data_IF_846833575712
#
_entry.id   IF_846833575712
#
_cell.length_a   1.000
_cell.length_b   1.000
_cell.length_c   1.000
_cell.angle_alpha   90.00
_cell.angle_beta   90.00
_cell.angle_gamma   90.00
#
_symmetry.space_group_name_H-M   'P 1'
#
loop_
_entity.id
_entity.type
_entity.pdbx_description
1 polymer ?
#
# COMPACT_ATOMS: atom_id res chain seq x y z
N UNK A 1 47.33 46.21 -34.50
CA UNK A 1 47.07 45.34 -34.40
C UNK A 1 47.78 43.87 -33.30
N UNK A 2 47.00 43.91 -32.47
CA UNK A 2 47.33 43.17 -31.09
C UNK A 2 47.40 41.68 -31.65
N UNK A 3 49.01 41.43 -31.47
CA UNK A 3 49.42 40.19 -31.52
C UNK A 3 49.00 38.96 -30.88
N UNK A 4 48.28 38.13 -31.18
CA UNK A 4 47.73 37.07 -30.69
C UNK A 4 48.95 36.20 -29.39
N UNK A 5 48.83 35.86 -28.61
CA UNK A 5 49.48 35.65 -27.93
C UNK A 5 49.96 34.04 -27.94
N UNK A 6 49.22 33.33 -28.49
CA UNK A 6 49.50 32.12 -29.31
C UNK A 6 50.71 32.33 -30.53
N UNK A 7 50.53 33.37 -30.81
CA UNK A 7 52.56 33.38 -31.78
C UNK A 7 53.40 34.14 -31.21
N UNK A 8 53.39 34.95 -30.13
CA UNK A 8 54.28 35.37 -29.63
C UNK A 8 54.62 35.07 -28.44
N UNK A 9 53.82 34.04 -27.47
CA UNK A 9 54.69 34.27 -25.44
C UNK A 9 53.47 32.71 -25.81
N UNK A 10 53.90 31.88 -26.04
CA UNK A 10 53.44 30.76 -25.84
C UNK A 10 52.55 30.30 -24.41
N UNK A 11 53.67 30.25 -22.97
CA UNK A 11 53.68 29.94 -21.61
C UNK A 11 52.47 30.82 -21.72
N UNK A 12 52.83 32.51 -21.98
CA UNK A 12 51.72 33.03 -21.04
C UNK A 12 50.26 32.95 -21.61
N UNK A 13 50.10 32.81 -22.83
CA UNK A 13 48.78 32.67 -23.37
C UNK A 13 48.28 30.92 -22.70
N UNK A 14 48.60 29.80 -22.48
CA UNK A 14 48.56 28.93 -21.75
C UNK A 14 48.03 28.92 -20.25
N UNK A 15 48.81 29.90 -19.61
CA UNK A 15 48.54 30.12 -18.58
C UNK A 15 47.44 31.24 -18.12
N UNK A 16 46.72 31.65 -19.24
CA UNK A 16 45.51 32.56 -19.29
C UNK A 16 44.87 31.72 -19.45
N UNK A 17 44.72 30.29 -20.63
CA UNK A 17 43.84 29.30 -21.05
C UNK A 17 43.46 28.86 -19.90
N UNK A 18 44.22 28.45 -18.87
CA UNK A 18 44.41 27.53 -17.67
C UNK A 18 43.67 28.22 -16.81
N UNK A 19 43.82 29.95 -16.56
CA UNK A 19 43.16 30.53 -15.69
C UNK A 19 41.95 30.50 -16.05
N UNK A 20 41.26 30.82 -17.41
CA UNK A 20 40.07 30.69 -17.79
C UNK A 20 39.19 29.14 -17.70
N UNK A 21 39.95 27.98 -17.72
CA UNK A 21 39.12 27.15 -17.68
C UNK A 21 38.90 27.39 -16.15
N UNK A 22 39.64 27.73 -15.48
CA UNK A 22 39.67 27.72 -14.05
C UNK A 22 38.42 28.39 -13.26
N UNK A 23 38.13 29.39 -14.06
CA UNK A 23 37.24 30.16 -13.63
C UNK A 23 35.99 30.17 -14.48
N UNK A 24 35.58 29.49 -15.83
CA UNK A 24 34.74 28.69 -15.83
C UNK A 24 34.14 27.56 -15.22
N UNK A 25 34.98 26.56 -14.69
CA UNK A 25 35.03 25.27 -13.79
C UNK A 25 34.59 26.14 -12.90
N UNK A 26 34.94 27.07 -11.92
CA UNK A 26 34.14 27.68 -10.85
C UNK A 26 33.12 28.22 -11.16
N UNK A 27 32.44 29.03 -12.06
CA UNK A 27 31.60 29.55 -12.32
C UNK A 27 30.47 28.69 -12.47
N UNK A 28 30.55 27.33 -13.35
CA UNK A 28 29.78 26.47 -13.10
C UNK A 28 29.56 25.66 -12.35
N UNK A 29 30.51 25.49 -11.55
CA UNK A 29 30.00 24.92 -9.75
C UNK A 29 29.27 26.17 -8.91
N UNK A 30 29.52 27.13 -9.10
CA UNK A 30 28.44 27.70 -8.30
C UNK A 30 27.18 27.95 -8.93
N UNK A 31 26.91 27.82 -10.08
CA UNK A 31 25.86 28.35 -10.61
C UNK A 31 24.90 26.38 -10.22
N UNK A 32 25.60 25.30 -10.63
CA UNK A 32 24.90 24.15 -9.88
C UNK A 32 24.69 24.11 -8.72
N UNK A 33 25.52 24.85 -7.34
CA UNK A 33 25.03 25.19 -6.01
C UNK A 33 24.11 25.52 -5.83
N UNK A 34 23.81 27.12 -6.55
CA UNK A 34 22.74 27.40 -6.45
C UNK A 34 21.34 26.91 -7.18
N UNK A 35 21.52 26.35 -8.15
CA UNK A 35 20.29 26.01 -9.12
C UNK A 35 19.93 24.47 -7.87
N UNK A 36 21.23 23.55 -7.53
CA UNK A 36 20.82 22.59 -6.23
C UNK A 36 20.30 23.10 -4.84
N UNK A 37 20.26 24.58 -4.55
CA UNK A 37 20.34 25.22 -3.40
C UNK A 37 18.36 25.67 -3.40
N UNK A 38 18.42 26.33 -4.51
CA UNK A 38 17.04 26.48 -5.34
C UNK A 38 15.96 25.13 -5.63
N UNK A 39 16.25 24.16 -6.05
CA UNK A 39 15.60 22.96 -5.93
C UNK A 39 15.47 22.23 -4.74
N UNK A 40 16.36 22.59 -3.87
CA UNK A 40 16.12 21.85 -2.58
C UNK A 40 15.54 22.20 -1.72
N UNK A 41 15.14 23.80 -1.90
CA UNK A 41 13.97 24.94 -1.00
C UNK A 41 12.35 24.14 -1.56
N UNK A 42 12.72 24.01 -2.99
CA UNK A 42 11.52 23.67 -3.49
C UNK A 42 11.07 22.55 -3.21
N UNK A 43 11.55 21.33 -3.01
CA UNK A 43 11.61 20.33 -2.77
C UNK A 43 11.09 20.06 -1.19
N UNK A 44 11.58 21.06 0.01
CA UNK A 44 11.20 21.27 1.15
C UNK A 44 10.14 21.78 1.01
N UNK A 45 9.41 22.57 0.56
CA UNK A 45 8.06 23.02 0.36
C UNK A 45 7.36 22.17 0.13
N UNK A 46 7.40 20.97 -0.95
CA UNK A 46 6.73 20.08 -1.33
C UNK A 46 6.76 18.47 -0.30
N UNK A 47 7.81 18.61 0.47
CA UNK A 47 7.98 17.06 0.94
C UNK A 47 8.61 17.03 2.11
N UNK A 48 8.53 18.61 2.93
CA UNK A 48 9.33 18.64 4.13
C UNK A 48 11.07 18.63 4.07
N UNK A 49 11.89 18.94 5.08
CA UNK A 49 13.25 18.39 5.11
C UNK A 49 13.45 17.38 6.04
N UNK A 50 12.26 16.56 6.32
CA UNK A 50 12.37 15.27 6.90
C UNK A 50 11.43 14.40 5.89
N UNK A 51 11.28 13.12 6.28
CA UNK A 51 10.39 12.02 5.55
C UNK A 51 9.16 12.49 6.68
N UNK A 52 8.19 12.86 6.48
CA UNK A 52 7.01 12.47 7.23
C UNK A 52 6.56 11.71 7.51
N UNK A 53 6.48 10.06 6.36
CA UNK A 53 6.04 8.66 6.71
C UNK A 53 6.86 8.14 7.69
N UNK A 54 8.63 8.56 7.82
CA UNK A 54 9.57 8.15 8.43
C UNK A 54 9.38 8.42 10.40
N UNK A 55 8.68 9.84 10.11
CA UNK A 55 7.99 10.73 11.59
C UNK A 55 7.03 9.90 11.85
N UNK A 56 5.87 9.94 11.15
CA UNK A 56 4.36 8.74 11.22
C UNK A 56 5.08 7.98 11.87
N UNK A 57 5.74 6.59 11.38
CA UNK A 57 5.77 5.47 11.78
C UNK A 57 6.86 5.39 13.13
N UNK A 58 7.50 6.56 13.35
CA UNK A 58 8.25 6.24 14.20
C UNK A 58 7.77 6.93 15.66
N UNK A 59 6.72 7.51 15.70
CA UNK A 59 5.72 8.10 16.87
C UNK A 59 5.15 7.22 17.54
N UNK A 60 4.90 6.34 16.04
CA UNK A 60 4.00 5.22 16.56
C UNK A 60 4.67 3.90 17.05
N UNK A 61 6.01 4.04 17.84
CA UNK A 61 6.51 2.80 18.21
C UNK A 61 6.86 2.87 20.03
N UNK A 62 6.48 2.21 20.45
CA UNK A 62 6.29 1.94 21.92
C UNK A 62 7.98 1.87 22.08
N UNK A 63 8.65 3.13 22.32
CA UNK A 63 9.85 3.30 22.93
C UNK A 63 11.26 2.08 22.95
N UNK A 64 11.97 2.10 21.60
CA UNK A 64 13.09 1.25 21.18
C UNK A 64 14.24 1.82 22.19
N UNK A 65 15.12 1.36 22.11
CA UNK A 65 16.36 1.26 22.79
C UNK A 65 17.23 1.87 21.49
N UNK A 66 17.39 3.35 21.54
CA UNK A 66 18.11 3.91 20.34
C UNK A 66 19.33 3.25 20.33
N UNK A 67 20.03 2.82 19.42
CA UNK A 67 21.53 2.48 19.32
C UNK A 67 22.06 3.55 19.10
N UNK A 68 23.32 3.60 20.20
CA UNK A 68 24.33 4.22 19.88
C UNK A 68 25.24 4.38 18.78
N UNK A 69 25.59 2.83 18.34
CA UNK A 69 26.44 2.92 17.26
C UNK A 69 25.98 3.13 15.63
N UNK A 70 27.20 3.61 15.19
CA UNK A 70 26.69 3.83 13.82
C UNK A 70 26.19 2.80 12.71
N UNK A 71 25.88 1.80 13.05
CA UNK A 71 25.46 0.73 12.46
C UNK A 71 23.80 0.04 13.03
N UNK A 72 23.21 -0.52 12.21
CA UNK A 72 21.88 -1.38 12.77
C UNK A 72 21.58 -2.44 11.85
N UNK A 73 21.42 -3.55 12.92
CA UNK A 73 20.42 -4.66 12.12
C UNK A 73 19.45 -4.95 12.57
N UNK A 74 18.77 -4.61 11.61
CA UNK A 74 16.88 -4.72 11.28
C UNK A 74 16.62 -6.52 10.83
N UNK A 75 16.81 -6.90 12.11
CA UNK A 75 16.15 -8.51 12.07
C UNK A 75 14.57 -8.39 11.66
N UNK A 76 14.34 -9.05 10.62
CA UNK A 76 12.72 -8.98 10.05
C UNK A 76 12.12 -10.06 10.84
N UNK A 77 10.69 -10.00 11.51
CA UNK A 77 10.25 -11.28 12.20
C UNK A 77 10.11 -12.50 10.99
N UNK A 78 10.23 -13.69 11.47
CA UNK A 78 9.66 -14.82 11.06
C UNK A 78 8.60 -14.84 10.36
N UNK A 79 7.95 -14.21 11.00
CA UNK A 79 6.26 -13.95 10.08
C UNK A 79 6.19 -12.33 9.91
N UNK A 80 6.37 -11.77 9.10
CA UNK A 80 6.49 -10.79 8.61
C UNK A 80 4.89 -10.33 7.39
N UNK A 81 4.03 -10.58 7.94
CA UNK A 81 2.37 -9.89 7.24
C UNK A 81 2.11 -9.01 7.65
N UNK A 82 1.10 -8.09 6.65
CA UNK A 82 0.29 -7.78 7.89
C UNK A 82 -0.80 -8.29 7.38
N UNK A 83 -1.54 -9.16 6.91
CA UNK A 83 -2.65 -9.97 6.69
C UNK A 83 -2.45 -10.96 8.03
N UNK A 84 -1.29 -11.81 8.22
CA UNK A 84 -1.36 -13.02 9.11
C UNK A 84 -0.91 -12.47 10.65
N UNK A 85 -0.16 -11.04 10.59
CA UNK A 85 0.67 -10.66 12.23
C UNK A 85 1.17 -9.50 11.71
N UNK A 86 -0.35 -8.77 11.74
CA UNK A 86 0.02 -6.83 11.48
C UNK A 86 1.04 -6.53 13.04
N UNK A 87 0.68 -6.94 13.95
CA UNK A 87 1.21 -6.41 15.40
C UNK A 87 2.76 -6.32 15.15
N UNK A 88 2.93 -7.77 15.04
CA UNK A 88 4.72 -7.92 15.09
C UNK A 88 5.50 -6.99 13.74
N UNK A 89 4.40 -7.24 12.64
CA UNK A 89 4.99 -6.37 11.20
C UNK A 89 4.90 -5.17 11.12
N UNK A 90 3.89 -4.12 11.54
CA UNK A 90 3.85 -3.09 11.63
C UNK A 90 4.64 -2.33 13.01
N UNK A 91 4.81 -3.24 13.97
CA UNK A 91 5.65 -3.13 15.31
C UNK A 91 7.12 -3.06 14.77
N UNK A 92 7.52 -4.09 14.04
CA UNK A 92 8.66 -3.95 13.86
C UNK A 92 9.25 -2.76 12.62
N UNK A 93 8.47 -2.18 11.87
CA UNK A 93 8.69 -1.20 10.77
C UNK A 93 8.49 0.04 11.69
N UNK A 94 7.90 0.36 12.86
CA UNK A 94 7.73 1.45 13.52
C UNK A 94 9.38 1.67 14.64
N UNK A 95 9.32 0.17 15.08
CA UNK A 95 11.04 0.32 14.98
C UNK A 95 11.87 0.69 15.02
N UNK A 96 11.95 0.14 13.75
CA UNK A 96 12.69 0.34 12.69
C UNK A 96 13.02 2.19 12.30
N UNK A 97 11.90 2.77 11.86
CA UNK A 97 11.32 4.54 12.00
C UNK A 97 12.18 5.02 12.93
N UNK A 98 11.94 4.55 14.00
CA UNK A 98 12.01 5.16 15.46
C UNK A 98 13.69 5.28 15.55
N UNK A 99 14.29 4.06 15.51
CA UNK A 99 15.84 3.90 15.74
C UNK A 99 16.84 4.84 14.50
N UNK A 100 15.95 4.99 13.54
CA UNK A 100 16.56 5.53 12.22
C UNK A 100 16.19 7.44 12.20
N UNK A 101 14.85 7.55 13.71
CA UNK A 101 14.97 9.10 12.84
C UNK A 101 15.98 9.79 13.85
N UNK A 102 16.92 9.83 14.56
CA UNK A 102 17.84 10.48 15.24
C UNK A 102 18.91 11.25 14.51
N UNK A 103 18.99 10.01 13.19
CA UNK A 103 20.26 10.30 11.80
C UNK A 103 21.94 9.83 12.14
N UNK A 104 21.83 9.43 13.38
CA UNK A 104 23.08 8.61 14.08
C UNK A 104 23.73 7.67 12.80
N UNK A 105 22.91 6.90 12.29
CA UNK A 105 22.70 5.32 11.59
C UNK A 105 23.36 5.81 10.31
N UNK A 106 24.89 5.13 9.80
CA UNK A 106 25.66 5.35 9.06
C UNK A 106 25.04 3.92 7.95
N UNK A 107 24.74 2.48 8.58
CA UNK A 107 24.83 1.41 8.12
C UNK A 107 23.38 0.63 8.73
N UNK A 108 22.74 -0.16 7.46
CA UNK A 108 21.52 -0.70 8.30
C UNK A 108 21.88 -1.89 7.48
N UNK A 109 22.11 -3.22 8.46
CA UNK A 109 21.91 -4.76 7.72
C UNK A 109 20.22 -4.98 7.78
N UNK A 110 19.59 -5.15 6.52
CA UNK A 110 18.32 -6.14 6.44
C UNK A 110 18.61 -7.45 6.59
N UNK A 111 18.43 -8.22 7.81
CA UNK A 111 18.60 -9.63 7.77
C UNK A 111 17.39 -10.36 7.89
N UNK A 112 16.91 -11.08 6.68
CA UNK A 112 15.48 -11.52 6.33
C UNK A 112 15.85 -13.21 6.21
N UNK A 113 16.83 -13.44 6.57
CA UNK A 113 17.51 -15.46 6.66
C UNK A 113 16.34 -16.00 7.23
N UNK A 114 15.54 -15.53 8.52
CA UNK A 114 14.47 -16.08 9.34
C UNK A 114 13.00 -16.08 8.64
N UNK A 115 13.03 -15.29 7.62
CA UNK A 115 11.73 -15.30 7.06
C UNK A 115 10.49 -16.80 6.73
N UNK A 116 10.26 -16.87 7.28
CA UNK A 116 9.05 -18.16 6.90
C UNK A 116 7.68 -17.59 5.85
N UNK A 117 6.91 -16.68 7.02
CA UNK A 117 5.52 -15.62 6.07
C UNK A 117 6.48 -14.54 5.51
N UNK A 118 5.72 -14.15 4.56
CA UNK A 118 6.25 -12.84 3.73
C UNK A 118 5.09 -12.41 3.36
N UNK A 119 4.26 -11.26 3.21
CA UNK A 119 3.31 -10.78 2.12
C UNK A 119 3.52 -9.30 1.70
N UNK A 120 2.75 -9.13 0.72
CA UNK A 120 3.51 -7.88 -0.36
C UNK A 120 2.73 -6.42 0.53
N UNK A 121 1.77 -6.74 1.22
CA UNK A 121 1.75 -5.46 2.24
C UNK A 121 2.48 -5.20 3.28
N UNK A 122 3.92 -5.93 4.28
CA UNK A 122 4.52 -5.81 5.08
C UNK A 122 6.01 -5.58 4.03
N UNK A 123 6.18 -6.11 3.16
CA UNK A 123 7.34 -5.80 1.83
C UNK A 123 7.02 -4.39 1.57
N UNK A 124 5.76 -3.96 0.71
CA UNK A 124 5.22 -2.52 0.86
C UNK A 124 5.75 -1.36 1.26
N UNK A 125 5.34 -1.76 2.71
CA UNK A 125 5.87 -0.18 3.70
C UNK A 125 7.10 -0.77 4.46
N UNK A 126 7.93 -1.41 4.40
CA UNK A 126 9.74 -1.60 4.12
C UNK A 126 10.19 -1.07 3.21
N UNK A 127 9.67 -1.60 1.77
CA UNK A 127 10.11 -0.91 0.74
C UNK A 127 9.86 0.75 0.79
N UNK A 128 8.70 1.28 1.17
CA UNK A 128 8.55 3.21 1.41
C UNK A 128 9.54 3.60 1.99
N UNK A 129 9.48 2.54 3.55
CA UNK A 129 10.52 3.06 4.47
C UNK A 129 12.31 3.22 4.05
N UNK A 130 12.35 2.29 3.29
CA UNK A 130 13.92 2.17 3.20
C UNK A 130 14.27 3.34 2.04
N UNK A 131 13.25 3.03 0.82
CA UNK A 131 13.30 4.37 0.10
C UNK A 131 13.11 6.37 0.64
N UNK A 132 12.22 6.05 1.83
CA UNK A 132 12.04 7.51 2.13
C UNK A 132 13.44 8.04 2.79
N UNK A 133 13.98 7.03 3.59
CA UNK A 133 15.34 6.95 4.17
C UNK A 133 16.38 7.15 3.65
N UNK A 134 16.68 6.25 2.11
CA UNK A 134 17.47 6.59 1.15
C UNK A 134 17.76 8.46 0.49
N UNK A 135 15.99 8.77 0.24
CA UNK A 135 16.08 9.80 0.04
C UNK A 135 16.02 10.69 0.74
N UNK A 136 16.11 11.00 2.22
CA UNK A 136 16.17 11.74 2.92
C UNK A 136 17.96 11.53 3.14
N UNK A 137 18.78 10.67 3.42
CA UNK A 137 20.40 10.20 3.65
C UNK A 137 20.75 11.48 2.80
N UNK A 138 20.66 11.06 1.41
CA UNK A 138 21.00 11.68 -0.28
C UNK A 138 20.85 12.83 -0.05
N UNK A 139 19.34 13.91 0.39
CA UNK A 139 19.32 15.01 -0.01
C UNK A 139 20.24 15.73 1.12
N UNK A 140 20.90 14.80 2.28
CA UNK A 140 21.39 15.72 3.51
C UNK A 140 22.48 15.78 3.28
N UNK A 141 23.01 14.97 2.84
CA UNK A 141 24.83 14.37 1.90
C UNK A 141 25.29 13.58 2.91
N UNK A 142 24.43 12.75 4.09
CA UNK A 142 24.62 11.86 4.73
C UNK A 142 24.83 10.42 4.06
N UNK A 143 26.03 9.86 4.41
CA UNK A 143 26.39 8.18 3.55
C UNK A 143 25.43 7.04 4.48
N UNK A 144 24.89 6.67 3.44
CA UNK A 144 23.84 6.01 4.45
C UNK A 144 23.66 4.47 3.72
N UNK A 145 24.63 3.46 4.25
CA UNK A 145 24.73 2.16 3.26
C UNK A 145 23.77 1.15 3.89
N UNK A 146 23.11 0.91 2.68
CA UNK A 146 22.14 -1.12 2.93
C UNK A 146 23.21 -1.94 2.73
N UNK A 147 22.74 -2.77 3.80
CA UNK A 147 23.50 -4.20 3.61
C UNK A 147 22.24 -5.60 3.73
N UNK A 148 22.07 -6.69 3.63
CA UNK A 148 21.20 -8.14 4.00
C UNK A 148 21.54 -9.11 3.79
N UNK A 149 21.43 -10.05 4.50
CA UNK A 149 21.08 -11.58 3.99
C UNK A 149 20.10 -11.87 3.34
N UNK A 150 19.36 -12.99 2.50
CA UNK A 150 18.59 -12.98 1.82
C UNK A 150 17.63 -14.15 2.72
N UNK A 151 15.89 -14.06 2.33
CA UNK A 151 15.69 -15.72 2.69
C UNK A 151 16.07 -16.91 2.68
N UNK A 152 16.22 -18.28 3.22
CA UNK A 152 16.31 -19.44 3.12
C UNK A 152 15.59 -20.39 1.95
N UNK A 153 14.20 -19.54 2.16
CA UNK A 153 13.58 -19.74 1.13
C UNK A 153 13.56 -19.24 -0.41
N UNK A 154 13.76 -20.15 -1.05
CA UNK A 154 13.39 -19.75 -2.69
C UNK A 154 12.45 -18.82 -2.93
N UNK A 155 11.73 -19.53 -2.94
CA UNK A 155 9.97 -18.47 -3.26
C UNK A 155 10.21 -17.02 -2.88
N UNK A 156 10.76 -17.48 -1.03
CA UNK A 156 10.43 -15.68 -0.46
C UNK A 156 11.77 -14.66 -0.64
N UNK A 157 12.76 -15.32 -1.86
CA UNK A 157 13.95 -15.41 -2.28
C UNK A 157 13.87 -14.22 -3.30
N UNK A 158 12.96 -15.36 -4.51
CA UNK A 158 12.77 -14.48 -5.58
C UNK A 158 11.62 -13.75 -5.46
N UNK A 159 10.71 -13.78 -4.43
CA UNK A 159 9.57 -12.63 -3.94
C UNK A 159 10.80 -11.05 -3.89
N UNK A 160 11.51 -10.97 -2.73
CA UNK A 160 12.63 -9.95 -2.42
C UNK A 160 13.37 -8.89 -3.35
N UNK A 161 13.60 -10.05 -4.22
CA UNK A 161 14.55 -9.65 -5.59
C UNK A 161 13.50 -9.01 -6.61
N UNK A 162 12.09 -9.57 -6.66
CA UNK A 162 11.62 -9.01 -8.01
C UNK A 162 11.19 -7.56 -7.40
N UNK A 163 10.54 -7.65 -6.10
CA UNK A 163 9.48 -6.38 -5.57
C UNK A 163 10.13 -5.64 -4.52
N UNK A 164 11.13 -6.24 -3.60
CA UNK A 164 11.41 -5.98 -2.23
C UNK A 164 12.34 -4.70 -2.30
N UNK A 165 12.97 -4.56 -1.16
CA UNK A 165 14.23 -3.45 -1.09
C UNK A 165 15.20 -3.85 -1.91
N UNK A 166 15.64 -5.10 -2.51
CA UNK A 166 16.14 -4.57 -4.04
C UNK A 166 16.14 -3.84 -5.34
N UNK A 167 14.91 -4.02 -5.04
CA UNK A 167 13.86 -3.26 -6.13
C UNK A 167 14.11 -1.84 -6.02
N UNK A 168 13.66 -1.50 -4.65
CA UNK A 168 13.88 -0.29 -4.32
C UNK A 168 15.35 0.57 -4.37
N UNK A 169 16.21 -0.09 -3.99
CA UNK A 169 17.34 -0.02 -3.58
C UNK A 169 17.66 0.33 -4.94
N UNK A 170 17.58 -0.51 -6.28
CA UNK A 170 17.97 -0.61 -7.55
C UNK A 170 19.65 -1.41 -7.49
N UNK A 171 19.35 -2.22 -7.37
CA UNK A 171 20.36 -3.22 -6.71
C UNK A 171 20.66 -4.34 -8.27
N UNK A 172 20.44 -3.90 -9.65
CA UNK A 172 20.32 -4.64 -11.06
C UNK A 172 21.21 -5.88 -10.82
N UNK A 173 22.26 -6.10 -10.73
CA UNK A 173 22.88 -7.65 -10.45
C UNK A 173 22.27 -8.59 -9.55
N UNK A 174 20.77 -8.14 -8.53
CA UNK A 174 20.47 -8.51 -7.74
C UNK A 174 19.06 -9.40 -8.35
N UNK A 175 18.55 -8.72 -9.22
CA UNK A 175 17.41 -8.70 -9.76
C UNK A 175 17.44 -10.70 -10.35
N UNK A 176 16.08 -11.05 -10.52
CA UNK A 176 15.72 -12.23 -10.93
C UNK A 176 16.30 -12.50 -12.43
N UNK A 177 17.08 -14.00 -12.65
CA UNK A 177 17.64 -13.90 -14.53
C UNK A 177 16.26 -13.60 -14.85
N UNK A 178 16.38 -13.36 -16.25
CA UNK A 178 15.50 -12.96 -17.33
C UNK A 178 14.44 -14.86 -17.47
N UNK A 179 14.83 -15.74 -17.32
CA UNK A 179 14.29 -16.98 -17.00
C UNK A 179 13.31 -17.60 -16.17
N UNK A 180 13.66 -16.61 -14.62
CA UNK A 180 12.69 -16.51 -13.46
C UNK A 180 11.70 -15.33 -13.81
N UNK A 181 12.05 -14.31 -14.33
CA UNK A 181 11.23 -13.02 -14.19
C UNK A 181 10.25 -13.10 -15.17
N UNK A 182 10.61 -13.90 -16.58
CA UNK A 182 9.66 -14.43 -17.41
C UNK A 182 8.27 -15.17 -16.50
N UNK A 183 8.35 -15.54 -15.56
CA UNK A 183 7.62 -16.48 -14.56
C UNK A 183 6.56 -15.81 -13.53
N UNK A 184 7.27 -14.48 -13.15
CA UNK A 184 6.72 -13.19 -12.54
C UNK A 184 5.36 -12.44 -13.24
N UNK A 185 4.74 -12.01 -12.21
CA UNK A 185 3.44 -10.87 -12.76
C UNK A 185 3.98 -9.71 -12.08
N UNK A 186 4.14 -8.57 -12.13
CA UNK A 186 4.50 -7.92 -10.81
C UNK A 186 4.07 -6.40 -11.55
N UNK A 187 3.62 -5.83 -10.19
CA UNK A 187 2.92 -4.22 -10.41
C UNK A 187 3.69 -3.48 -9.15
N UNK A 188 3.98 -2.02 -9.68
CA UNK A 188 4.74 -1.28 -8.78
C UNK A 188 4.08 0.04 -9.14
N UNK A 189 3.18 0.77 -8.16
CA UNK A 189 2.84 2.35 -8.33
C UNK A 189 2.72 3.00 -7.41
N UNK A 190 3.13 4.27 -7.24
CA UNK A 190 3.27 5.30 -6.29
C UNK A 190 2.49 6.29 -6.63
N UNK A 191 1.81 7.47 -5.75
CA UNK A 191 1.44 8.90 -6.15
C UNK A 191 2.30 9.49 -4.38
N UNK A 192 2.99 10.38 -4.55
CA UNK A 192 3.68 10.86 -3.02
C UNK A 192 3.45 12.53 -3.40
N UNK A 193 2.78 13.22 -2.73
CA UNK A 193 2.54 14.62 -2.60
C UNK A 193 2.40 14.99 -1.34
N UNK A 194 2.83 15.70 -0.06
CA UNK A 194 2.69 15.75 0.84
C UNK A 194 1.37 16.70 1.15
N UNK A 195 0.87 17.65 -0.16
CA UNK A 195 0.11 18.36 -0.46
C UNK A 195 -0.48 18.44 -1.89
N UNK A 196 -1.87 18.65 -1.88
CA UNK A 196 -2.54 18.55 -2.67
C UNK A 196 -2.18 19.71 -3.86
N UNK A 197 -1.47 18.96 -4.63
CA UNK A 197 -0.67 20.01 -6.02
C UNK A 197 -2.08 19.43 -7.21
N UNK A 198 -2.81 20.60 -7.09
CA UNK A 198 -3.64 20.85 -8.31
C UNK A 198 -3.10 20.57 -9.54
N UNK A 199 -2.53 19.83 -10.51
CA UNK A 199 -2.10 20.00 -11.87
C UNK A 199 -3.06 18.91 -12.79
N UNK A 200 -3.00 19.41 -13.67
CA UNK A 200 -4.34 18.66 -14.62
C UNK A 200 -3.38 17.27 -15.06
N UNK A 201 -2.55 17.06 -14.65
CA UNK A 201 -1.72 15.64 -15.16
C UNK A 201 -1.62 14.67 -14.12
N UNK A 202 -2.63 15.06 -12.73
CA UNK A 202 -2.46 14.32 -11.60
C UNK A 202 -3.79 13.32 -12.04
N UNK A 203 -4.78 13.89 -12.19
CA UNK A 203 -6.15 13.37 -13.26
C UNK A 203 -5.91 12.28 -14.18
N UNK A 204 -5.16 12.00 -14.89
CA UNK A 204 -4.17 11.48 -15.80
C UNK A 204 -3.37 10.32 -15.07
N UNK A 205 -3.03 10.56 -13.98
CA UNK A 205 -1.93 9.35 -13.33
C UNK A 205 -2.69 8.67 -12.67
N UNK A 206 -4.55 9.08 -11.91
CA UNK A 206 -5.39 7.70 -11.57
C UNK A 206 -5.51 7.09 -12.69
N UNK A 207 -6.41 7.94 -13.82
CA UNK A 207 -6.76 7.13 -15.02
C UNK A 207 -6.20 5.92 -15.09
N UNK A 208 -5.00 6.45 -15.45
CA UNK A 208 -3.86 5.68 -16.43
C UNK A 208 -3.46 4.35 -15.16
N UNK A 209 -3.18 4.53 -13.93
CA UNK A 209 -2.76 3.44 -12.91
C UNK A 209 -3.52 2.66 -12.59
N UNK A 210 -5.27 3.01 -12.81
CA UNK A 210 -6.28 2.44 -12.13
C UNK A 210 -6.19 1.52 -13.53
N UNK A 211 -6.24 1.93 -14.92
CA UNK A 211 -6.05 0.77 -16.05
C UNK A 211 -4.98 -0.18 -16.43
N UNK A 212 -3.95 0.17 -15.79
CA UNK A 212 -2.47 -0.72 -15.85
C UNK A 212 -2.47 -1.67 -14.81
N UNK A 213 -3.34 -1.13 -13.41
CA UNK A 213 -3.32 -2.29 -12.65
C UNK A 213 -4.79 -3.06 -12.75
N UNK A 214 -5.53 -3.09 -13.75
CA UNK A 214 -6.44 -3.77 -13.88
C UNK A 214 -5.80 -4.65 -15.33
N UNK A 215 -4.73 -3.94 -16.22
CA UNK A 215 -4.57 -4.83 -17.01
C UNK A 215 -3.41 -5.98 -16.29
N UNK A 216 -2.95 -5.56 -15.12
CA UNK A 216 -1.93 -6.28 -14.71
C UNK A 216 -2.64 -7.88 -13.67
N UNK A 217 -3.87 -7.57 -13.27
CA UNK A 217 -4.76 -8.49 -12.45
C UNK A 217 -5.24 -9.26 -14.12
N UNK A 218 -5.19 -8.78 -15.44
CA UNK A 218 -5.83 -9.96 -15.94
C UNK A 218 -4.45 -10.36 -16.60
N UNK A 219 -3.42 -10.25 -16.57
CA UNK A 219 -2.05 -10.57 -16.99
C UNK A 219 -1.92 -12.07 -16.15
N UNK A 220 -2.16 -11.64 -15.05
CA UNK A 220 -2.22 -12.83 -13.56
C UNK A 220 -2.98 -13.94 -13.86
N UNK A 221 -4.35 -13.22 -14.41
CA UNK A 221 -5.25 -14.55 -15.26
C UNK A 221 -4.99 -15.40 -16.18
N UNK A 222 -4.60 -14.60 -17.10
CA UNK A 222 -3.67 -15.04 -18.33
C UNK A 222 -2.75 -16.02 -17.83
N UNK A 223 -1.99 -16.06 -17.21
CA UNK A 223 -1.16 -17.21 -16.72
C UNK A 223 -2.07 -18.57 -15.96
N UNK A 224 -3.35 -18.18 -15.94
CA UNK A 224 -4.08 -19.60 -15.29
C UNK A 224 -5.08 -19.96 -16.52
N UNK A 225 -4.89 -19.40 -17.72
CA UNK A 225 -5.66 -19.67 -18.98
C UNK A 225 -7.31 -18.80 -18.57
N UNK A 226 -6.94 -17.97 -17.74
CA UNK A 226 -8.60 -17.09 -17.46
C UNK A 226 -8.23 -15.69 -17.82
N UNK A 227 -9.34 -15.09 -18.58
CA UNK A 227 -9.58 -13.37 -18.30
C UNK A 227 -10.51 -13.06 -18.01
N UNK A 228 -10.45 -11.44 -17.52
CA UNK A 228 -11.64 -10.56 -17.24
C UNK A 228 -12.40 -10.45 -18.30
N UNK A 229 -13.55 -10.39 -17.98
CA UNK A 229 -14.50 -9.68 -19.02
C UNK A 229 -14.47 -8.37 -19.04
N UNK A 230 -15.07 -7.72 -20.25
CA UNK A 230 -14.48 -6.53 -20.05
C UNK A 230 -15.82 -5.47 -19.12
N UNK A 231 -16.76 -6.00 -18.88
CA UNK A 231 -17.13 -5.61 -17.64
C UNK A 231 -16.92 -5.66 -15.98
N UNK A 232 -16.02 -7.20 -15.93
CA UNK A 232 -15.24 -7.13 -14.78
C UNK A 232 -13.92 -5.99 -14.70
N UNK A 233 -13.73 -6.16 -16.24
CA UNK A 233 -12.08 -5.09 -15.98
C UNK A 233 -12.48 -3.27 -15.65
N UNK A 234 -14.15 -3.07 -16.18
CA UNK A 234 -14.23 -1.74 -16.05
C UNK A 234 -14.85 -1.77 -14.65
N UNK A 235 -15.70 -2.52 -13.74
CA UNK A 235 -15.58 -2.54 -12.41
C UNK A 235 -14.24 -2.60 -11.30
N UNK A 236 -13.44 -3.67 -12.24
CA UNK A 236 -12.09 -3.54 -11.37
C UNK A 236 -11.39 -2.09 -11.51
N UNK A 237 -11.67 -1.14 -12.34
CA UNK A 237 -11.05 -0.15 -12.62
C UNK A 237 -11.76 0.90 -11.66
N UNK A 238 -12.95 0.69 -11.63
CA UNK A 238 -13.88 1.42 -10.72
C UNK A 238 -13.33 1.38 -9.41
N UNK A 239 -13.69 -0.09 -8.95
CA UNK A 239 -13.19 0.09 -7.70
C UNK A 239 -11.66 0.73 -6.89
N UNK A 240 -10.99 0.24 -7.65
CA UNK A 240 -9.49 0.71 -7.43
C UNK A 240 -9.42 2.16 -7.75
N UNK A 241 -9.92 2.94 -8.77
CA UNK A 241 -10.03 4.30 -8.84
C UNK A 241 -11.29 4.73 -7.38
N UNK A 242 -11.89 4.06 -6.77
CA UNK A 242 -12.49 4.75 -5.66
C UNK A 242 -11.40 4.80 -3.97
N UNK A 243 -11.17 3.30 -3.91
CA UNK A 243 -9.78 3.30 -3.09
C UNK A 243 -9.02 4.25 -3.11
N UNK A 244 -8.85 4.90 -4.59
CA UNK A 244 -7.70 5.74 -4.35
C UNK A 244 -8.37 6.94 -4.23
N UNK A 245 -9.00 7.56 -4.57
CA UNK A 245 -9.95 8.24 -4.08
C UNK A 245 -10.11 8.51 -2.88
N UNK A 246 -10.88 7.87 -1.50
CA UNK A 246 -10.72 7.66 -0.67
C UNK A 246 -8.93 7.99 -0.02
N UNK A 247 -7.93 7.42 -0.19
CA UNK A 247 -6.82 7.46 -0.12
C UNK A 247 -6.33 9.09 -0.34
N UNK A 248 -6.96 9.52 -1.42
CA UNK A 248 -6.62 11.57 -1.40
C UNK A 248 -7.56 12.32 -0.19
N UNK A 249 -8.54 11.53 -0.62
CA UNK A 249 -9.34 12.85 0.42
C UNK A 249 -9.86 12.63 1.77
N UNK A 250 -9.10 11.23 2.30
CA UNK A 250 -9.83 11.13 3.96
C UNK A 250 -8.14 11.13 4.87
N UNK A 251 -7.03 10.84 3.68
CA UNK A 251 -5.92 10.34 4.64
C UNK A 251 -5.59 11.81 5.19
N UNK A 252 -5.60 12.96 4.63
CA UNK A 252 -5.12 14.30 4.78
C UNK A 252 -3.71 14.67 4.53
N UNK A 253 -3.54 13.00 3.47
CA UNK A 253 -2.01 13.43 2.39
C UNK A 253 -1.96 12.50 1.78
N UNK A 254 -1.52 12.99 0.27
CA UNK A 254 -1.69 12.55 -1.31
C UNK A 254 -0.57 11.49 -1.31
N UNK A 255 -0.43 10.47 -0.60
CA UNK A 255 0.66 8.94 -0.63
C UNK A 255 0.04 8.31 -0.32
N UNK A 256 -0.30 7.69 -1.73
CA UNK A 256 -0.83 6.17 -2.09
C UNK A 256 0.12 5.12 -2.37
N UNK A 257 0.39 4.00 -2.47
CA UNK A 257 1.02 3.06 -3.14
C UNK A 257 0.00 1.62 -3.37
N UNK A 258 0.29 1.19 -4.71
CA UNK A 258 -0.88 -0.18 -5.01
C UNK A 258 0.90 -0.98 -6.07
N UNK A 259 0.80 -2.02 -5.47
CA UNK A 259 1.24 -3.55 -5.81
C UNK A 259 0.68 -4.78 -5.75
N UNK A 260 1.58 -5.39 -7.20
CA UNK A 260 0.53 -6.63 -7.17
C UNK A 260 1.85 -7.53 -7.48
N UNK A 261 1.94 -9.07 -7.64
CA UNK A 261 2.40 -9.74 -7.14
C UNK A 261 2.07 -11.24 -7.09
N UNK A 262 2.61 -11.92 -8.36
CA UNK A 262 2.13 -13.63 -8.87
C UNK A 262 3.41 -13.89 -9.22
N UNK A 263 3.78 -15.06 -8.28
CA UNK A 263 4.61 -15.87 -8.39
C UNK A 263 3.88 -17.54 -9.01
N UNK A 264 4.55 -17.68 -10.51
CA UNK A 264 4.06 -18.99 -11.34
C UNK A 264 5.02 -20.07 -10.96
N UNK A 265 5.94 -19.71 -10.35
CA UNK A 265 6.94 -20.91 -10.10
C UNK A 265 6.54 -22.39 -9.35
N UNK A 266 5.13 -21.98 -8.32
CA UNK A 266 4.69 -22.90 -7.73
C UNK A 266 3.54 -23.21 -8.21
N UNK A 267 2.72 -24.37 -8.12
CA UNK A 267 2.34 -25.18 -8.73
C UNK A 267 0.73 -25.01 -8.22
N UNK A 268 0.53 -23.61 -7.30
CA UNK A 268 -0.22 -23.12 -6.98
C UNK A 268 -0.49 -21.59 -6.65
N UNK A 269 0.03 -20.52 -7.94
CA UNK A 269 -0.09 -19.64 -8.09
C UNK A 269 -0.56 -18.53 -6.89
N UNK A 270 -0.21 -17.84 -5.66
CA UNK A 270 -0.82 -17.07 -5.07
C UNK A 270 -0.48 -15.35 -5.45
N UNK A 271 -1.72 -15.12 -6.14
CA UNK A 271 -1.84 -13.34 -6.55
C UNK A 271 -2.06 -12.88 -5.14
N UNK A 272 -1.00 -11.72 -4.85
CA UNK A 272 -0.91 -10.64 -4.10
C UNK A 272 -1.58 -9.38 -4.37
N UNK A 273 -2.00 -8.68 -3.91
CA UNK A 273 -2.21 -7.12 -4.09
C UNK A 273 -2.32 -6.56 -2.83
N UNK A 274 -1.06 -5.11 -2.83
CA UNK A 274 -1.57 -4.59 -1.27
C UNK A 274 -1.90 -2.76 -2.29
N UNK A 275 -3.01 -2.73 -1.72
CA UNK A 275 -3.05 -1.08 -1.92
C UNK A 275 -3.25 -0.12 -0.58
N UNK A 276 -2.39 0.82 -0.24
CA UNK A 276 -2.10 1.56 1.02
C UNK A 276 -1.63 2.42 0.97
N UNK A 277 -2.16 3.95 2.00
CA UNK A 277 -2.17 5.09 1.67
C UNK A 277 -1.14 5.33 3.66
N UNK A 278 -0.78 6.72 3.59
CA UNK A 278 -0.30 6.98 4.64
C UNK A 278 -1.11 8.19 5.21
N UNK A 279 -1.04 8.46 6.40
CA UNK A 279 -2.19 9.67 6.94
C UNK A 279 -2.84 9.28 8.30
N UNK A 280 -4.25 10.17 8.17
CA UNK A 280 -5.20 9.91 9.40
C UNK A 280 -5.33 8.14 8.60
N UNK A 281 -5.64 7.58 9.48
CA UNK A 281 -6.76 6.33 9.62
C UNK A 281 -8.00 6.36 9.68
N UNK A 282 -9.18 5.71 9.33
CA UNK A 282 -10.44 5.68 9.10
C UNK A 282 -10.71 6.23 10.13
N UNK A 283 -10.44 5.72 11.46
CA UNK A 283 -11.32 5.90 12.73
C UNK A 283 -10.64 7.06 13.24
N UNK A 284 -9.51 7.86 12.57
CA UNK A 284 -9.26 9.51 13.26
C UNK A 284 -9.80 10.00 12.08
N UNK A 285 -10.32 9.75 11.00
CA UNK A 285 -10.87 10.44 9.73
C UNK A 285 -12.45 10.74 10.36
N UNK A 286 -13.45 9.79 10.94
CA UNK A 286 -14.00 9.87 11.40
C UNK A 286 -14.48 10.60 12.51
N UNK A 287 -13.52 9.97 13.40
CA UNK A 287 -13.44 10.88 15.07
C UNK A 287 -13.28 12.08 15.09
N UNK A 288 -12.44 12.86 14.19
CA UNK A 288 -12.19 14.20 14.07
C UNK A 288 -13.49 15.10 13.35
N UNK A 289 -14.31 14.64 13.03
CA UNK A 289 -15.50 15.47 12.53
C UNK A 289 -16.12 16.38 13.43
N UNK A 290 -16.47 17.56 12.72
CA UNK A 290 -17.24 18.56 13.61
C UNK A 290 -18.57 17.29 14.72
N UNK A 291 -18.67 18.16 16.06
CA UNK A 291 -19.66 17.10 16.92
C UNK A 291 -21.06 17.14 16.33
N UNK A 292 -21.46 18.82 15.86
CA UNK A 292 -22.88 18.75 14.85
C UNK A 292 -22.61 18.48 13.52
N UNK A 293 -21.81 17.71 12.48
CA UNK A 293 -21.96 16.88 11.21
C UNK A 293 -22.83 16.11 11.12
N UNK A 294 -23.40 15.86 10.05
CA UNK A 294 -24.10 14.81 9.92
C UNK A 294 -24.11 13.21 10.51
N UNK A 295 -22.36 12.96 10.09
CA UNK A 295 -22.02 11.38 9.82
C UNK A 295 -21.40 11.58 11.27
N UNK A 296 -21.42 12.47 11.86
CA UNK A 296 -20.91 12.24 13.70
C UNK A 296 -21.45 11.82 14.17
N UNK A 297 -23.13 13.28 14.04
CA UNK A 297 -24.30 12.21 14.78
C UNK A 297 -24.56 11.07 14.68
N UNK A 298 -25.06 10.43 13.46
CA UNK A 298 -25.31 9.37 13.21
C UNK A 298 -23.99 7.86 13.06
N UNK A 299 -23.15 8.31 13.32
CA UNK A 299 -22.02 7.46 14.30
C UNK A 299 -21.73 7.35 15.33
N UNK A 300 -22.31 8.64 15.97
CA UNK A 300 -22.17 8.75 17.45
C UNK A 300 -23.62 7.95 17.89
N UNK A 301 -24.38 7.83 17.59
CA UNK A 301 -25.58 6.49 18.32
C UNK A 301 -25.15 5.21 18.29
N UNK A 302 -24.17 4.54 17.11
CA UNK A 302 -23.77 3.63 16.71
C UNK A 302 -22.23 3.24 18.15
N UNK A 303 -21.65 4.04 18.24
CA UNK A 303 -20.83 4.43 18.92
C UNK A 303 -21.75 3.98 20.57
N UNK A 304 -22.53 5.36 20.99
CA UNK A 304 -23.21 5.12 22.14
C UNK A 304 -23.71 4.04 22.53
N UNK A 305 -24.43 3.20 22.00
CA UNK A 305 -25.21 2.03 21.74
C UNK A 305 -24.59 0.62 22.07
N UNK A 306 -23.43 0.85 21.97
CA UNK A 306 -22.74 0.00 22.21
C UNK A 306 -21.68 -0.07 23.90
N UNK A 307 -21.20 1.80 24.31
CA UNK A 307 -20.70 2.13 25.25
C UNK A 307 -21.87 2.00 26.15
N UNK A 308 -23.30 2.06 26.02
CA UNK A 308 -24.50 2.04 27.34
C UNK A 308 -24.70 0.51 27.62
N UNK A 309 -24.56 -0.50 26.31
CA UNK A 309 -24.46 -1.85 26.38
C UNK A 309 -23.17 -2.62 27.23
N UNK A 310 -22.35 -1.92 27.88
CA UNK A 310 -20.97 -2.08 28.67
C UNK A 310 -20.49 -3.09 27.82
N UNK A 311 -20.32 -2.68 26.37
CA UNK A 311 -19.66 -4.11 25.00
C UNK A 311 -18.17 -3.49 25.14
N UNK A 312 -17.92 -2.68 25.51
CA UNK A 312 -16.45 -1.90 25.58
C UNK A 312 -15.10 -2.89 26.33
N UNK A 313 -14.26 -3.53 25.58
CA UNK A 313 -13.40 -4.34 25.96
C UNK A 313 -12.11 -4.24 25.87
N UNK A 314 -11.41 -4.92 26.32
CA UNK A 314 -9.38 -4.83 25.41
C UNK A 314 -9.72 -5.13 24.42
N UNK A 315 -10.62 -6.26 23.95
CA UNK A 315 -10.73 -6.45 22.26
C UNK A 315 -12.00 -5.73 21.31
N UNK A 316 -11.78 -4.47 22.26
CA UNK A 316 -13.50 -3.64 21.59
C UNK A 316 -13.70 -2.43 22.02
N UNK A 317 -12.64 -1.62 20.55
CA UNK A 317 -12.65 -0.11 21.09
C UNK A 317 -13.20 0.33 20.65
N UNK A 318 -13.27 2.28 20.59
CA UNK A 318 -14.28 3.30 19.80
C UNK A 318 -13.64 3.22 18.53
N UNK A 319 -12.07 2.85 18.37
CA UNK A 319 -11.72 3.04 17.55
C UNK A 319 -12.26 1.69 15.86
N UNK A 320 -12.11 0.66 16.60
CA UNK A 320 -12.55 -0.28 16.06
C UNK A 320 -13.88 -0.52 15.20
N UNK A 321 -14.99 0.49 16.09
CA UNK A 321 -16.49 0.67 15.49
C UNK A 321 -16.67 1.74 14.84
N UNK A 322 -15.45 3.26 14.47
CA UNK A 322 -15.22 3.85 13.91
C UNK A 322 -14.84 2.59 12.20
N UNK A 323 -13.75 2.25 12.43
CA UNK A 323 -13.44 1.44 11.38
C UNK A 323 -14.71 0.36 10.60
N UNK A 324 -15.19 -0.13 11.75
CA UNK A 324 -16.54 -0.76 11.27
C UNK A 324 -17.50 -0.24 10.37
N UNK A 325 -17.85 0.62 11.39
CA UNK A 325 -18.80 1.64 10.52
C UNK A 325 -18.57 2.24 9.33
N UNK A 326 -17.26 2.79 9.54
CA UNK A 326 -17.28 2.88 7.89
C UNK A 326 -16.91 2.48 6.44
N UNK A 327 -17.14 0.86 6.97
CA UNK A 327 -17.29 -0.02 5.81
C UNK A 327 -18.54 0.05 5.53
N UNK A 328 -19.64 0.45 6.38
CA UNK A 328 -21.04 0.57 5.39
C UNK A 328 -21.59 1.34 4.92
N UNK A 329 -22.16 1.09 3.85
CA UNK A 329 -23.06 1.80 3.08
C UNK A 329 -23.69 2.83 3.41
N UNK A 330 -23.13 4.17 2.76
CA UNK A 330 -23.60 5.60 2.71
C UNK A 330 -23.14 5.92 3.83
N UNK A 331 -21.66 5.54 4.20
CA UNK A 331 -21.16 5.93 5.77
C UNK A 331 -20.22 6.70 5.26
N UNK A 332 -19.58 7.78 5.20
CA UNK A 332 -18.38 8.85 4.58
C UNK A 332 -18.23 10.33 5.81
N UNK A 333 -17.26 10.50 5.34
CA UNK A 333 -16.52 11.53 6.10
C UNK A 333 -17.41 13.15 5.46
N UNK A 334 -17.91 13.09 4.20
CA UNK A 334 -18.21 14.03 3.21
C UNK A 334 -19.83 14.22 2.80
N UNK A 335 -20.10 12.70 3.90
CA UNK A 335 -21.99 13.21 4.12
C UNK A 335 -22.24 14.42 4.97
N UNK A 336 -23.54 15.10 4.72
CA UNK A 336 -23.68 16.35 5.09
C UNK A 336 -25.48 16.24 5.35
N UNK A 337 -26.16 15.47 4.82
CA UNK A 337 -27.52 15.16 4.95
C UNK A 337 -27.33 13.84 4.48
N UNK A 338 -28.55 13.67 4.63
CA UNK A 338 -29.21 11.99 4.69
C UNK A 338 -29.75 11.74 3.07
N UNK A 339 -29.67 12.99 2.28
CA UNK A 339 -29.48 13.21 0.82
C UNK A 339 -28.26 12.63 0.21
N UNK A 340 -27.40 12.62 0.93
CA UNK A 340 -25.67 12.58 0.57
C UNK A 340 -25.42 11.00 0.43
N UNK A 341 -25.22 10.05 -0.59
CA UNK A 341 -24.77 8.61 -0.89
C UNK A 341 -23.52 7.86 -1.37
N UNK A 342 -22.70 9.05 -0.52
CA UNK A 342 -21.38 8.93 -0.57
C UNK A 342 -21.02 8.07 0.62
N UNK A 343 -19.85 6.73 0.49
CA UNK A 343 -19.54 6.42 1.48
C UNK A 343 -19.52 4.34 0.93
N UNK A 344 -19.61 4.55 -0.66
CA UNK A 344 -19.74 3.24 -1.38
C UNK A 344 -18.57 2.64 -1.51
N UNK A 345 -17.32 3.41 -1.99
CA UNK A 345 -16.00 2.72 -2.57
C UNK A 345 -15.56 1.76 -1.91
N UNK A 346 -15.81 1.31 -0.59
CA UNK A 346 -15.25 0.45 0.14
C UNK A 346 -15.90 -0.98 0.36
N UNK A 347 -17.62 -0.75 0.13
CA UNK A 347 -18.87 -1.33 -0.03
C UNK A 347 -18.15 -2.25 -1.26
N UNK A 348 -18.12 -1.66 -2.39
CA UNK A 348 -17.48 -1.93 -3.91
C UNK A 348 -16.61 -3.12 -3.83
N UNK A 349 -15.26 -2.30 -2.52
CA UNK A 349 -14.59 -3.41 -2.89
C UNK A 349 -14.51 -4.80 -2.20
N UNK A 350 -15.30 -4.96 -0.77
CA UNK A 350 -15.90 -5.97 -0.30
C UNK A 350 -16.58 -6.87 -0.97
N UNK A 351 -17.80 -6.31 -1.95
CA UNK A 351 -18.50 -6.73 -2.57
C UNK A 351 -17.65 -7.84 -3.65
N UNK A 352 -16.52 -6.96 -4.87
CA UNK A 352 -15.36 -7.43 -5.47
C UNK A 352 -14.87 -8.81 -4.85
N UNK A 353 -14.68 -8.89 -3.56
CA UNK A 353 -13.21 -9.65 -2.57
C UNK A 353 -14.13 -10.75 -2.30
N UNK A 354 -15.61 -10.52 -1.94
CA UNK A 354 -16.46 -11.86 -1.86
C UNK A 354 -16.74 -12.74 -2.82
N UNK A 355 -16.57 -11.78 -4.32
CA UNK A 355 -17.04 -12.47 -5.75
C UNK A 355 -15.79 -13.57 -6.25
N UNK A 356 -14.26 -12.64 -5.86
CA UNK A 356 -13.27 -13.36 -6.03
C UNK A 356 -12.92 -14.58 -5.12
N UNK A 357 -13.46 -14.65 -3.95
CA UNK A 357 -13.50 -15.50 -2.94
C UNK A 357 -14.66 -16.49 -3.06
N UNK A 358 -15.65 -16.25 -3.91
CA UNK A 358 -16.32 -17.13 -4.33
C UNK A 358 -15.76 -18.42 -5.38
N UNK A 359 -15.58 -17.43 -6.31
CA UNK A 359 -14.78 -18.07 -7.65
C UNK A 359 -13.42 -18.77 -6.89
N UNK A 360 -12.64 -18.57 -6.21
CA UNK A 360 -11.43 -19.68 -5.95
C UNK A 360 -12.19 -20.74 -4.50
N UNK A 361 -13.14 -20.26 -4.29
CA UNK A 361 -13.34 -21.30 -3.41
C UNK A 361 -14.42 -22.49 -4.16
N UNK A 362 -14.99 -22.03 -5.33
CA UNK A 362 -15.11 -23.60 -6.27
C UNK A 362 -16.00 -24.68 -5.34
N UNK A 363 -17.29 -24.25 -4.83
CA UNK A 363 -18.37 -24.98 -4.63
C UNK A 363 -17.94 -26.58 -4.20
N UNK A 364 -16.87 -26.85 -3.82
CA UNK A 364 -16.22 -28.17 -3.50
C UNK A 364 -15.99 -28.04 -1.43
N UNK A 365 -16.76 -28.78 -0.86
CA UNK A 365 -16.36 -29.18 0.71
C UNK A 365 -15.10 -29.95 0.90
N UNK A 366 -14.16 -29.54 -0.75
CA UNK A 366 -12.84 -30.78 0.56
C UNK A 366 -11.38 -29.62 0.37
N UNK A 367 -11.62 -29.44 2.16
CA UNK A 367 -11.31 -28.28 3.07
C UNK A 367 -9.59 -28.54 2.47
N UNK A 368 -8.72 -28.28 1.19
CA UNK A 368 -7.57 -27.91 1.50
C UNK A 368 -7.30 -27.47 0.24
N UNK A 369 -6.85 -25.50 0.24
CA UNK A 369 -5.87 -25.04 -0.86
C UNK A 369 -6.31 -23.73 -0.21
N UNK A 370 -5.40 -22.86 0.72
CA UNK A 370 -5.57 -21.45 0.65
C UNK A 370 -6.68 -20.90 0.18
N UNK A 371 -7.40 -20.37 1.13
CA UNK A 371 -8.76 -19.36 0.27
C UNK A 371 -8.41 -18.16 0.57
N UNK A 372 -9.21 -17.27 -0.73
CA UNK A 372 -9.15 -15.84 -0.43
C UNK A 372 -9.34 -15.27 0.93
N UNK A 373 -8.14 -14.36 1.45
CA UNK A 373 -8.45 -13.27 2.19
C UNK A 373 -7.99 -12.12 1.68
N UNK A 374 -8.49 -11.25 2.52
CA UNK A 374 -8.47 -9.65 2.69
C UNK A 374 -8.51 -9.67 4.03
N UNK A 375 -7.19 -8.42 4.32
CA UNK A 375 -7.01 -7.54 5.37
C UNK A 375 -7.19 -6.24 5.32
N UNK A 376 -7.44 -5.27 5.74
CA UNK A 376 -7.72 -3.92 6.58
C UNK A 376 -7.21 -4.14 7.42
N UNK A 377 -5.76 -2.45 7.28
CA UNK A 377 -5.58 -2.37 8.74
C UNK A 377 -5.57 -0.63 8.97
N UNK A 378 -6.55 -0.22 9.81
CA UNK A 378 -6.14 1.17 9.66
C UNK A 378 -6.09 1.68 11.14
N UNK A 379 -4.77 2.58 11.00
CA UNK A 379 -4.64 2.83 12.57
C UNK A 379 -4.17 1.49 13.71
N UNK A 380 -5.49 1.75 14.68
CA UNK A 380 -4.92 0.31 15.34
C UNK A 380 -5.88 -0.09 15.68
N UNK A 381 -6.39 -1.01 14.15
CA UNK A 381 -7.55 -1.57 14.16
C UNK A 381 -7.40 -2.85 12.64
N UNK A 382 -7.57 -3.79 12.94
CA UNK A 382 -7.71 -5.05 12.20
C UNK A 382 -8.76 -5.57 12.12
N UNK A 383 -9.18 -5.82 10.70
CA UNK A 383 -10.13 -6.41 10.08
C UNK A 383 -10.02 -7.40 8.84
N UNK A 384 -10.21 -8.67 9.20
CA UNK A 384 -10.34 -9.87 8.34
C UNK A 384 -11.21 -10.42 7.46
N UNK A 385 -10.88 -10.36 6.52
CA UNK A 385 -12.18 -11.17 5.48
C UNK A 385 -11.74 -12.63 4.76
N UNK A 386 -12.16 -13.53 5.40
CA UNK A 386 -12.19 -15.14 4.52
C UNK A 386 -13.49 -15.58 3.84
N UNK A 387 -14.33 -14.83 3.63
CA UNK A 387 -15.65 -15.75 3.08
C UNK A 387 -16.37 -15.92 4.19
N UNK A 388 -16.15 -15.87 5.73
CA UNK A 388 -17.05 -16.30 6.97
C UNK A 388 -17.99 -15.68 7.02
N UNK A 389 -18.19 -14.40 6.75
CA UNK A 389 -19.00 -12.81 7.25
C UNK A 389 -19.30 -12.30 5.73
N UNK A 390 -20.03 -12.28 5.58
CA UNK A 390 -21.03 -11.78 4.25
C UNK A 390 -21.39 -10.36 4.10
N UNK A 391 -21.11 -9.26 3.89
CA UNK A 391 -21.61 -7.84 3.28
C UNK A 391 -23.49 -8.40 2.56
N UNK A 392 -24.27 -7.78 3.08
CA UNK A 392 -25.93 -8.03 2.46
C UNK A 392 -26.23 -6.87 2.55
N UNK A 393 -27.23 -6.56 1.37
CA UNK A 393 -28.11 -5.58 1.29
C UNK A 393 -29.03 -5.41 2.75
N UNK A 394 -29.59 -4.46 3.56
CA UNK A 394 -30.55 -4.35 4.61
C UNK A 394 -32.12 -4.18 3.63
N UNK A 395 -32.98 -4.46 4.05
CA UNK A 395 -34.47 -3.78 3.80
C UNK A 395 -34.41 -2.44 2.79
N UNK A 396 -33.68 -1.73 3.34
CA UNK A 396 -33.65 -0.34 2.31
C UNK A 396 -32.71 -0.14 1.80
N UNK A 397 -31.95 -0.78 1.21
CA UNK A 397 -31.21 -1.14 -0.13
C UNK A 397 -29.57 -1.12 0.64
N UNK A 398 -29.19 -0.36 1.48
CA UNK A 398 -27.93 -0.16 1.99
C UNK A 398 -27.46 -1.95 2.35
N UNK A 399 -26.12 -1.60 2.25
CA UNK A 399 -24.94 -2.90 2.00
C UNK A 399 -24.37 -3.08 3.74
N UNK A 400 -24.55 -3.83 4.36
CA UNK A 400 -24.24 -4.13 5.88
C UNK A 400 -23.15 -5.22 5.78
N UNK A 401 -22.10 -5.07 6.85
CA UNK A 401 -21.67 -6.07 7.40
C UNK A 401 -20.77 -5.91 8.72
N UNK A 402 -21.84 -6.95 9.66
CA UNK A 402 -21.24 -6.94 11.43
C UNK A 402 -20.41 -7.55 11.95
N UNK A 403 -19.91 -8.70 10.97
CA UNK A 403 -18.69 -9.58 11.39
C UNK A 403 -19.21 -10.86 12.55
N UNK A 404 -20.50 -10.75 12.81
CA UNK A 404 -20.90 -11.74 13.66
C UNK A 404 -22.38 -12.60 12.87
N UNK A 405 -22.75 -13.58 13.93
CA UNK A 405 -23.94 -14.88 13.36
C UNK A 405 -24.90 -14.31 12.64
N UNK A 406 -25.35 -13.27 13.17
CA UNK A 406 -26.65 -12.49 13.22
C UNK A 406 -26.61 -11.08 11.88
N UNK A 407 -25.29 -11.01 11.29
CA UNK A 407 -24.87 -9.68 10.39
C UNK A 407 -25.82 -8.39 11.61
N UNK A 408 -25.49 -8.18 12.43
CA UNK A 408 -26.09 -7.31 13.58
C UNK A 408 -25.21 -6.36 13.85
N UNK A 409 -25.31 -5.14 13.03
CA UNK A 409 -24.82 -4.21 13.56
C UNK A 409 -25.01 -3.71 15.13
N UNK A 410 -25.85 -3.94 15.65
CA UNK A 410 -25.94 -3.85 17.81
C UNK A 410 -25.54 -4.90 18.59
N UNK A 411 -24.67 -5.70 17.32
CA UNK A 411 -24.19 -6.88 18.26
C UNK A 411 -22.45 -6.44 18.01
N UNK A 412 -21.84 -7.56 19.15
CA UNK A 412 -20.37 -7.06 18.78
C UNK A 412 -20.06 -8.20 18.13
N UNK A 413 -18.71 -7.66 17.12
CA UNK A 413 -18.19 -8.91 16.10
C UNK A 413 -17.16 -9.53 17.01
N UNK A 414 -16.95 -10.70 15.70
CA UNK A 414 -15.90 -11.64 16.04
C UNK A 414 -14.73 -10.98 16.83
N UNK A 415 -14.04 -11.58 17.25
CA UNK A 415 -12.98 -10.79 17.90
C UNK A 415 -12.11 -11.12 17.05
N UNK A 416 -12.15 -12.29 16.66
CA UNK A 416 -10.95 -13.11 14.98
C UNK A 416 -11.06 -11.97 14.02
N UNK A 417 -12.15 -11.47 14.03
CA UNK A 417 -12.35 -10.70 12.50
C UNK A 417 -12.28 -9.25 12.96
N UNK A 418 -12.32 -8.61 13.49
CA UNK A 418 -12.64 -7.33 14.23
C UNK A 418 -11.81 -7.31 15.14
N UNK A 419 -10.88 -6.42 15.65
CA UNK A 419 -10.12 -6.45 16.60
C UNK A 419 -9.01 -5.25 16.59
N UNK A 420 -8.73 -4.77 17.73
CA UNK A 420 -7.14 -3.91 17.89
C UNK A 420 -5.98 -4.48 17.48
N UNK A 421 -5.27 -3.81 17.15
CA UNK A 421 -3.68 -3.99 17.06
C UNK A 421 -2.94 -3.79 18.29
N UNK A 422 -2.03 -4.34 19.21
CA UNK A 422 -1.81 -4.25 20.47
C UNK A 422 -0.60 -3.58 20.89
N UNK A 423 -0.52 -2.53 21.20
CA UNK A 423 1.27 -1.65 21.15
C UNK A 423 1.60 -1.28 19.84
N UNK A 424 0.53 -0.79 18.75
CA UNK A 424 1.11 -0.16 17.54
C UNK A 424 -0.08 0.04 16.70
N UNK A 425 0.36 1.18 16.62
CA UNK A 425 -0.46 1.55 15.37
C UNK A 425 -0.09 2.15 13.97
N UNK A 426 -0.70 1.77 12.92
CA UNK A 426 -0.17 2.13 11.33
C UNK A 426 -0.84 3.67 10.88
N UNK A 427 -0.06 4.82 10.59
CA UNK A 427 -0.13 5.67 10.16
C UNK A 427 -1.19 5.61 8.68
N UNK A 428 -2.39 5.34 8.81
CA UNK A 428 -3.11 5.17 6.94
C UNK A 428 -3.76 4.33 7.24
N UNK A 429 -3.88 3.79 6.27
CA UNK A 429 -4.88 2.45 5.86
C UNK A 429 -4.21 1.55 5.11
N UNK A 430 -3.82 0.34 5.00
CA UNK A 430 -3.32 -1.03 4.60
C UNK A 430 -4.54 -2.00 4.38
N UNK A 431 -4.63 -2.36 2.72
CA UNK A 431 -5.49 -3.20 2.47
C UNK A 431 -4.50 -3.95 1.51
N UNK A 432 -4.36 -5.70 2.24
CA UNK A 432 -3.70 -6.58 1.48
C UNK A 432 -4.83 -7.61 1.21
N UNK A 433 -4.60 -8.64 -0.21
CA UNK A 433 -5.45 -9.19 -0.81
C UNK A 433 -4.77 -10.40 -1.24
N UNK A 434 -5.02 -11.43 -0.41
CA UNK A 434 -4.37 -13.17 -1.05
C UNK A 434 -5.31 -13.90 -1.86
N UNK A 435 -5.15 -14.23 -3.08
CA UNK A 435 -6.12 -15.65 -3.33
C UNK A 435 -4.70 -16.75 -4.22
N UNK A 436 -5.44 -17.76 -4.24
CA UNK A 436 -4.96 -18.71 -4.96
C UNK A 436 -5.48 -18.60 -6.61
N UNK A 437 -5.01 -18.38 -7.75
CA UNK A 437 -5.10 -19.17 -9.12
C UNK A 437 -4.76 -20.44 -9.39
N UNK A 438 -5.95 -21.12 -8.83
CA UNK A 438 -5.90 -22.39 -9.75
C UNK A 438 -5.94 -22.24 -11.38
N UNK A 439 -5.19 -23.44 -12.19
CA UNK A 439 -5.05 -23.95 -13.07
C UNK A 439 -5.79 -24.76 -13.39
N UNK A 440 -7.20 -24.52 -13.78
CA UNK A 440 -8.15 -25.82 -14.50
C UNK A 440 -7.70 -26.20 -15.64
N UNK A 441 -7.46 -27.88 -15.31
CA UNK A 441 -6.95 -28.60 -16.53
C UNK A 441 -8.14 -28.53 -17.35
N UNK A 442 -8.02 -27.77 -18.40
CA UNK A 442 -9.43 -27.67 -19.32
C UNK A 442 -10.42 -28.31 -19.04
N UNK A 443 -11.29 -26.66 -18.82
CA UNK A 443 -13.14 -26.69 -19.65
C UNK A 443 -13.20 -25.53 -19.61
N UNK A 444 -13.59 -25.45 -21.20
CA UNK A 444 -13.87 -24.28 -21.88
C UNK A 444 -15.20 -24.07 -20.80
N UNK A 445 -15.95 -22.87 -20.25
CA UNK A 445 -17.06 -22.38 -19.92
C UNK A 445 -17.77 -22.24 -21.20
N UNK A 446 -18.82 -23.44 -21.62
CA UNK A 446 -20.25 -23.26 -22.34
C UNK A 446 -20.88 -21.78 -22.23
N UNK A 447 -20.89 -20.61 -23.01
CA UNK A 447 -22.17 -20.17 -22.93
C UNK A 447 -23.04 -20.60 -22.55
N UNK A 448 -23.78 -20.37 -21.90
CA UNK A 448 -25.43 -20.63 -22.25
C UNK A 448 -25.90 -19.71 -23.25
N UNK A 449 -26.26 -20.54 -24.54
CA UNK A 449 -27.02 -20.55 -25.31
C UNK A 449 -28.47 -19.86 -24.79
N UNK A 450 -28.59 -19.06 -25.51
CA UNK A 450 -30.25 -18.39 -25.55
C UNK A 450 -31.36 -19.24 -26.12
N UNK A 451 -32.55 -19.47 -25.53
CA UNK A 451 -33.50 -20.13 -25.96
C UNK A 451 -34.33 -19.31 -26.95
N UNK A 452 -34.06 -20.28 -28.15
CA UNK A 452 -35.22 -19.70 -29.30
C UNK A 452 -36.42 -20.72 -28.96
N UNK A 453 -37.54 -20.02 -28.66
CA UNK A 453 -38.82 -20.48 -29.25
C UNK A 453 -39.14 -21.31 -31.06
N UNK A 454 -39.44 -22.61 -30.99
CA UNK A 454 -40.22 -23.27 -31.61
C UNK A 454 -41.46 -23.71 -31.14
N UNK A 455 -42.14 -22.90 -31.43
CA UNK A 455 -43.90 -23.31 -31.79
C UNK A 455 -44.55 -23.28 -33.12
N UNK A 456 -44.73 -24.47 -33.85
CA UNK A 456 -45.79 -24.29 -34.74
C UNK A 456 -45.78 -25.47 -35.24
N UNK A 457 -46.09 -26.55 -35.50
CA UNK A 457 -46.88 -27.15 -36.38
C UNK A 457 -48.28 -27.81 -35.66
N UNK A 458 -49.04 -27.89 -36.51
CA UNK A 458 -51.03 -27.75 -35.99
C UNK A 458 -51.24 -26.77 -34.79
#
# INVERSE_FOLDING_TARGET
MALHWAKTDVPRYLNEKRARKTANQLRRSTKRKIANALNRQRLYQHFGQKSKIVEMLAHNSSQTKISHKGALVFKLPEHFSVIDNPEQSVGSLCALAAQMLPRRISSVSLDQSGLKVYDLSANGILDILVDELSIEARRTGRKLRWRGAYPKDPTIRRFVQAMGVIKRLKIEHEYPEPREAAKLELFDARSKHYIRALRPKYADKKAHVTRAFADHVNRCLQRVNRELTQDARSRLCQYVGEIIDNAEEHAGMFDWTIQGYLDTHTSTPVCEISIFNFGKSISETLSSLPEDSYTKTHTKKYIDLHSDRGLFRKNWRKDDLYTLIALQGNVSSKNYSEYDTRGNGTVDLIEFFQKVHDECSGGSRESSKLEARMAIVSGSTYILFDGKYRMIPTANGNRVIAFNAKNDLTAAPDANYVRPIEGVMFPGTVIGIQFSLKTDDSQVVQSVGESHDQRSDD
#
